data_IF_670248776767
#
_entry.id   IF_670248776767
#
_cell.length_a   1.000
_cell.length_b   1.000
_cell.length_c   1.000
_cell.angle_alpha   90.00
_cell.angle_beta   90.00
_cell.angle_gamma   90.00
#
_symmetry.space_group_name_H-M   'P 1'
#
loop_
_entity.id
_entity.type
_entity.pdbx_description
1 polymer ?
#
# COMPACT_ATOMS: atom_id res chain seq x y z
N UNK A 1 21.53 -1.73 -2.39
CA UNK A 1 21.04 -2.80 -1.59
C UNK A 1 21.97 -3.53 -1.39
N UNK A 2 22.99 -4.00 0.09
CA UNK A 2 23.74 -4.16 -0.08
C UNK A 2 23.23 -6.08 0.16
N UNK A 3 24.07 -7.09 -0.35
CA UNK A 3 23.67 -8.74 -0.82
C UNK A 3 23.50 -9.40 0.27
N UNK A 4 23.59 -8.80 1.92
CA UNK A 4 23.29 -9.59 2.71
C UNK A 4 22.16 -9.21 3.84
N UNK A 5 21.25 -8.48 3.76
CA UNK A 5 20.37 -8.45 4.61
C UNK A 5 19.14 -9.48 4.64
N UNK A 6 19.28 -9.95 5.94
CA UNK A 6 18.51 -11.83 6.00
C UNK A 6 16.87 -11.02 6.38
N UNK A 7 15.76 -11.83 5.94
CA UNK A 7 14.88 -11.63 6.64
C UNK A 7 13.98 -13.15 7.55
N UNK A 8 14.78 -13.76 7.56
CA UNK A 8 14.69 -15.25 8.31
C UNK A 8 13.34 -14.88 9.38
N UNK A 9 12.58 -15.82 9.50
CA UNK A 9 11.82 -15.81 10.38
C UNK A 9 10.80 -14.23 10.39
N UNK A 10 11.03 -13.56 9.02
CA UNK A 10 10.09 -12.11 8.91
C UNK A 10 8.80 -12.95 8.24
N UNK A 11 7.34 -11.87 8.75
CA UNK A 11 6.18 -12.24 7.95
C UNK A 11 6.11 -11.14 7.47
N UNK A 12 5.76 -11.18 6.36
CA UNK A 12 5.24 -10.08 5.12
C UNK A 12 4.35 -10.15 4.27
N UNK A 13 3.43 -9.44 4.91
CA UNK A 13 1.61 -9.06 4.67
C UNK A 13 1.80 -7.99 2.80
N UNK A 14 1.75 -8.42 2.13
CA UNK A 14 1.80 -7.66 0.73
C UNK A 14 0.20 -7.61 -0.17
N UNK A 15 -0.31 -6.02 0.22
CA UNK A 15 -1.33 -6.09 -0.83
C UNK A 15 -0.97 -5.55 -2.18
N UNK A 16 -1.89 -6.52 -3.26
CA UNK A 16 -1.61 -5.89 -4.46
C UNK A 16 -0.35 -6.75 -5.46
N UNK A 17 -0.68 -7.96 -4.74
CA UNK A 17 1.46 -8.69 -5.17
C UNK A 17 0.68 -9.45 -6.01
N UNK A 18 -0.02 -9.85 -7.28
CA UNK A 18 -0.38 -10.79 -8.23
C UNK A 18 0.01 -9.79 -9.08
N UNK A 19 1.21 -9.08 -9.31
CA UNK A 19 1.70 -8.37 -10.22
C UNK A 19 2.61 -6.99 -10.61
N UNK A 20 3.37 -6.64 -11.30
CA UNK A 20 4.05 -5.51 -11.19
C UNK A 20 4.50 -4.97 -10.23
N UNK A 21 4.62 -4.07 -8.96
CA UNK A 21 5.32 -3.80 -8.30
C UNK A 21 5.68 -4.57 -6.82
N UNK A 22 4.26 -4.78 -6.49
CA UNK A 22 3.70 -5.85 -5.57
C UNK A 22 4.68 -7.26 -5.76
N UNK A 23 4.63 -7.74 -6.90
CA UNK A 23 5.23 -9.06 -7.35
C UNK A 23 6.06 -9.25 -7.02
N UNK A 24 7.03 -8.05 -7.14
CA UNK A 24 8.51 -8.07 -7.44
C UNK A 24 9.16 -7.62 -6.64
N UNK A 25 8.35 -7.23 -5.43
CA UNK A 25 8.57 -6.85 -3.88
C UNK A 25 8.40 -8.28 -2.95
N UNK A 26 7.61 -9.05 -3.48
CA UNK A 26 7.38 -10.16 -2.96
C UNK A 26 8.02 -11.42 -3.13
N UNK A 27 8.72 -11.12 -4.43
CA UNK A 27 10.10 -12.09 -4.78
C UNK A 27 11.58 -12.05 -4.45
N UNK A 28 11.60 -10.23 -3.96
CA UNK A 28 12.97 -10.00 -2.94
C UNK A 28 13.06 -10.36 -1.75
N UNK A 29 11.30 -9.74 -1.37
CA UNK A 29 11.84 -10.72 -0.05
C UNK A 29 11.86 -12.10 0.48
N UNK A 30 11.14 -12.61 -0.31
CA UNK A 30 11.34 -13.80 -0.17
C UNK A 30 12.62 -14.69 -0.18
N UNK A 31 13.20 -14.11 -1.50
CA UNK A 31 15.06 -14.19 -1.58
C UNK A 31 15.59 -13.83 -0.38
N UNK A 32 15.50 -12.83 0.42
CA UNK A 32 16.12 -12.56 1.69
C UNK A 32 15.60 -13.92 2.83
N UNK A 33 14.65 -14.58 2.83
CA UNK A 33 14.33 -15.54 3.44
C UNK A 33 12.79 -15.21 4.54
N UNK A 34 12.18 -14.36 4.35
CA UNK A 34 10.97 -13.64 4.64
C UNK A 34 9.56 -15.00 4.55
N UNK A 35 9.20 -15.49 5.06
CA UNK A 35 7.43 -15.67 5.26
C UNK A 35 7.04 -14.53 4.02
N UNK A 36 6.28 -14.51 2.66
CA UNK A 36 5.37 -13.59 2.32
C UNK A 36 4.17 -14.51 2.31
N UNK A 37 3.43 -13.45 2.36
CA UNK A 37 2.03 -13.90 2.16
C UNK A 37 1.37 -12.13 1.48
N UNK A 38 0.53 -13.17 0.51
CA UNK A 38 0.44 -12.11 -1.11
C UNK A 38 -1.25 -12.52 -0.80
N UNK A 39 -1.79 -10.89 -0.72
CA UNK A 39 -3.18 -10.99 -0.85
C UNK A 39 -3.54 -10.33 -2.30
N UNK A 40 -4.58 -11.27 -2.75
CA UNK A 40 -5.58 -11.18 -4.00
C UNK A 40 -7.02 -11.42 -3.69
N UNK A 41 -7.60 -10.67 -5.39
CA UNK A 41 -8.78 -10.87 -5.13
C UNK A 41 -8.96 -12.56 -6.09
N UNK A 42 -8.34 -12.19 -7.04
CA UNK A 42 -8.77 -13.42 -8.43
C UNK A 42 -7.72 -14.28 -7.74
N UNK A 43 -8.59 -15.78 -7.67
CA UNK A 43 -7.74 -16.83 -7.21
C UNK A 43 -6.88 -17.47 -7.92
N UNK A 44 -6.78 -17.47 -9.65
CA UNK A 44 -5.83 -17.58 -10.42
C UNK A 44 -4.66 -17.43 -10.76
N UNK A 45 -4.77 -15.99 -10.75
CA UNK A 45 -3.62 -14.98 -10.50
C UNK A 45 -3.00 -14.72 -9.50
N UNK A 46 -3.51 -14.77 -8.42
CA UNK A 46 -2.70 -14.86 -7.05
C UNK A 46 -2.18 -16.34 -6.48
N UNK A 47 -2.49 -17.26 -7.37
CA UNK A 47 -1.40 -18.72 -7.28
C UNK A 47 -0.58 -18.60 -8.38
N UNK A 48 -0.69 -18.34 -9.68
CA UNK A 48 0.49 -17.91 -10.67
C UNK A 48 1.62 -17.00 -10.16
N UNK A 49 1.00 -15.82 -8.98
CA UNK A 49 2.22 -14.92 -8.60
C UNK A 49 2.67 -15.58 -7.14
N UNK A 50 2.27 -16.76 -6.68
CA UNK A 50 2.91 -17.40 -5.50
C UNK A 50 3.53 -18.62 -6.43
N UNK A 51 3.15 -18.95 -7.33
CA UNK A 51 4.03 -20.08 -8.38
C UNK A 51 5.51 -18.96 -8.54
N UNK A 52 5.31 -17.91 -9.32
CA UNK A 52 6.28 -17.03 -9.73
C UNK A 52 7.23 -16.54 -8.33
N UNK A 53 6.61 -16.21 -7.55
CA UNK A 53 7.74 -16.23 -6.28
C UNK A 53 8.48 -17.33 -6.13
N UNK A 54 7.54 -18.27 -5.69
CA UNK A 54 8.44 -19.60 -4.97
C UNK A 54 9.79 -20.60 -6.39
N UNK A 55 8.90 -19.98 -7.87
CA UNK A 55 10.07 -19.98 -8.81
C UNK A 55 11.68 -19.10 -8.09
N UNK A 56 11.38 -18.04 -7.83
CA UNK A 56 12.14 -16.95 -7.74
C UNK A 56 12.89 -17.09 -5.74
N UNK A 57 12.19 -17.80 -5.65
CA UNK A 57 12.67 -18.25 -3.83
C UNK A 57 12.10 -19.47 -3.72
N UNK A 58 13.10 -20.65 -4.04
CA UNK A 58 12.39 -22.18 -4.14
C UNK A 58 12.68 -22.68 -2.58
N UNK A 59 13.59 -22.03 -1.62
CA UNK A 59 13.00 -22.11 -0.05
C UNK A 59 12.21 -21.65 0.89
N UNK A 60 11.90 -20.37 -0.08
CA UNK A 60 10.61 -19.32 0.79
C UNK A 60 9.10 -20.05 0.90
N UNK A 61 8.98 -19.89 2.12
CA UNK A 61 7.79 -19.64 2.82
C UNK A 61 6.75 -18.59 1.88
N UNK A 62 5.84 -19.06 0.84
CA UNK A 62 5.18 -18.26 0.51
C UNK A 62 3.12 -19.10 0.20
N UNK A 63 2.90 -18.13 0.80
CA UNK A 63 1.21 -18.36 0.90
C UNK A 63 0.44 -17.02 0.71
N UNK A 64 -1.00 -17.35 0.43
CA UNK A 64 -1.45 -16.36 -0.02
C UNK A 64 -3.09 -16.14 0.57
N UNK A 65 -3.89 -15.14 0.90
CA UNK A 65 -5.19 -14.64 0.83
C UNK A 65 -6.07 -14.38 -0.04
N UNK A 66 -7.10 -14.80 0.12
CA UNK A 66 -8.24 -14.20 -0.67
C UNK A 66 -8.59 -12.69 0.02
N UNK A 67 -9.15 -11.26 -0.75
CA UNK A 67 -9.63 -10.28 -0.40
C UNK A 67 -9.86 -9.27 -1.27
N UNK A 68 -10.96 -8.91 -1.52
CA UNK A 68 -11.14 -7.99 -2.15
C UNK A 68 -11.63 -6.48 -1.61
N UNK A 69 -10.68 -5.69 -1.80
CA UNK A 69 -10.62 -4.16 -1.19
C UNK A 69 -10.93 -3.21 -1.19
N UNK A 70 -12.04 -3.64 -2.55
CA UNK A 70 -13.39 -2.62 -2.46
C UNK A 70 -14.29 -2.97 -1.45
N UNK A 71 -14.28 -3.70 -0.46
CA UNK A 71 -14.99 -4.47 0.43
C UNK A 71 -14.34 -4.22 1.47
N UNK A 72 -14.99 -3.54 2.77
CA UNK A 72 -15.10 -3.39 3.93
C UNK A 72 -14.70 -5.02 4.86
N UNK A 73 -16.21 -5.33 4.51
CA UNK A 73 -15.85 -6.68 4.75
C UNK A 73 -15.06 -7.94 4.45
N UNK A 74 -15.00 -7.59 3.30
CA UNK A 74 -13.38 -8.50 3.07
C UNK A 74 -12.19 -8.13 3.42
N UNK A 75 -11.67 -6.86 3.61
CA UNK A 75 -10.82 -6.26 4.65
C UNK A 75 -10.84 -7.19 5.94
N UNK A 76 -11.95 -6.94 6.47
CA UNK A 76 -12.14 -7.33 7.93
C UNK A 76 -11.72 -8.74 7.75
N UNK A 77 -12.48 -9.59 7.02
CA UNK A 77 -12.29 -11.15 7.18
C UNK A 77 -10.84 -11.54 6.54
N UNK A 78 -9.97 -10.52 6.05
CA UNK A 78 -8.51 -11.05 5.53
C UNK A 78 -7.57 -10.75 6.85
N UNK A 79 -8.20 -9.71 7.86
CA UNK A 79 -7.29 -9.86 9.05
C UNK A 79 -7.65 -10.53 9.89
N UNK A 80 -9.11 -10.83 10.10
CA UNK A 80 -8.95 -12.33 10.95
C UNK A 80 -8.22 -13.45 10.36
N UNK A 81 -8.66 -13.70 9.06
CA UNK A 81 -7.96 -15.03 8.42
C UNK A 81 -6.63 -14.78 8.76
N UNK A 82 -5.92 -13.37 8.56
CA UNK A 82 -4.09 -13.43 8.89
C UNK A 82 -4.07 -13.89 10.81
N UNK A 83 -4.42 -13.17 10.88
CA UNK A 83 -4.66 -13.24 13.02
C UNK A 83 -4.60 -14.91 13.25
N UNK A 84 -5.47 -15.42 12.88
CA UNK A 84 -5.72 -17.19 12.68
C UNK A 84 -5.02 -18.04 12.36
N UNK A 85 -3.77 -17.54 11.09
CA UNK A 85 -3.24 -18.02 10.91
C UNK A 85 -1.28 -17.79 11.33
N UNK A 86 -0.93 -16.13 11.33
CA UNK A 86 0.57 -16.01 11.83
C UNK A 86 0.43 -15.42 13.02
N UNK A 87 1.14 -15.58 13.99
CA UNK A 87 1.05 -14.89 15.30
C UNK A 87 1.65 -13.39 15.16
N UNK A 88 2.49 -13.39 14.20
CA UNK A 88 3.27 -12.20 13.95
C UNK A 88 3.34 -11.55 12.71
N UNK A 89 3.68 -10.21 12.41
CA UNK A 89 3.31 -9.68 11.11
C UNK A 89 4.84 -8.35 11.50
N UNK A 90 5.63 -8.64 10.61
CA UNK A 90 7.01 -7.87 10.66
C UNK A 90 7.20 -6.82 9.62
N UNK A 91 6.10 -6.80 8.72
CA UNK A 91 6.50 -6.05 7.43
C UNK A 91 4.58 -5.92 7.03
N UNK A 92 4.14 -4.87 6.69
CA UNK A 92 2.49 -5.00 6.35
C UNK A 92 3.10 -3.74 4.68
N UNK A 93 2.95 -3.87 3.53
CA UNK A 93 3.05 -3.47 2.49
C UNK A 93 1.60 -3.25 1.76
N UNK A 94 1.26 -2.07 1.75
CA UNK A 94 -0.20 -1.80 1.37
C UNK A 94 0.18 -0.94 0.23
N UNK A 95 0.14 -1.74 -1.12
CA UNK A 95 0.90 -1.68 -2.27
C UNK A 95 -0.62 -1.59 -3.15
N UNK A 96 -1.43 -2.63 -2.84
CA UNK A 96 -2.26 -2.26 -3.88
C UNK A 96 -3.12 -0.72 -4.30
N UNK A 97 -3.48 -0.82 -4.92
CA UNK A 97 -4.24 0.30 -5.81
C UNK A 97 -4.40 0.65 -7.34
N UNK A 98 -5.21 0.98 -7.48
CA UNK A 98 -6.17 1.58 -8.64
C UNK A 98 -6.38 2.79 -9.48
N UNK A 99 -6.92 2.96 -10.44
CA UNK A 99 -7.47 4.81 -10.61
C UNK A 99 -8.30 4.11 -12.01
N UNK A 100 -9.74 5.00 -11.75
CA UNK A 100 -10.56 4.77 -12.63
C UNK A 100 -10.88 5.69 -13.40
N UNK A 101 -11.28 5.83 -14.45
CA UNK A 101 -11.73 6.82 -15.50
C UNK A 101 -13.07 7.48 -15.03
N UNK A 102 -14.25 6.78 -14.75
CA UNK A 102 -15.62 6.52 -14.31
C UNK A 102 -15.52 6.67 -12.99
N UNK A 103 -16.73 7.38 -12.05
CA UNK A 103 -17.01 7.20 -10.58
C UNK A 103 -17.74 5.74 -10.36
N UNK A 104 -17.32 4.89 -9.96
CA UNK A 104 -17.59 3.88 -9.15
C UNK A 104 -17.46 3.99 -7.53
N UNK A 105 -19.02 3.43 -6.98
CA UNK A 105 -19.22 3.06 -5.92
C UNK A 105 -18.76 1.95 -5.14
N UNK A 106 -18.93 1.14 -4.13
CA UNK A 106 -18.53 0.14 -3.66
C UNK A 106 -20.13 -0.02 -2.93
N UNK A 107 -20.33 -1.32 -2.29
CA UNK A 107 -21.05 -1.87 -1.17
C UNK A 107 -21.18 -1.11 -0.50
N UNK A 108 -20.38 -0.24 -0.08
CA UNK A 108 -19.88 0.32 1.52
C UNK A 108 -20.48 1.57 1.42
N UNK A 109 -21.06 2.33 0.07
CA UNK A 109 -21.08 3.42 -0.39
C UNK A 109 -19.71 4.17 -0.66
N UNK A 110 -18.87 3.97 -0.72
CA UNK A 110 -17.11 4.26 -1.01
C UNK A 110 -17.42 4.45 -2.26
N UNK A 111 -16.60 5.81 -2.95
CA UNK A 111 -15.99 6.06 -3.87
C UNK A 111 -14.58 5.06 -4.11
N UNK A 112 -14.76 4.03 -5.41
CA UNK A 112 -14.25 2.79 -5.59
C UNK A 112 -12.23 2.65 -5.32
N UNK A 113 -12.03 4.30 -6.14
CA UNK A 113 -10.50 4.84 -5.72
C UNK A 113 -10.05 4.60 -4.52
N UNK A 114 -10.62 5.72 -3.95
CA UNK A 114 -10.44 6.01 -2.38
C UNK A 114 -10.69 5.10 -1.33
N UNK A 115 -11.57 3.99 -1.98
CA UNK A 115 -11.83 2.46 -1.06
C UNK A 115 -10.40 1.59 -0.95
N UNK A 116 -10.32 1.62 -2.04
CA UNK A 116 -9.40 0.40 -2.35
C UNK A 116 -7.69 0.99 -1.97
N UNK A 117 -7.51 2.55 -2.31
CA UNK A 117 -6.26 3.30 -2.32
C UNK A 117 -6.09 3.47 -1.01
N UNK A 118 -6.59 3.49 -0.33
CA UNK A 118 -7.23 4.87 1.23
C UNK A 118 -7.80 3.84 2.45
N UNK A 119 -8.66 3.51 2.10
CA UNK A 119 -9.57 3.27 3.25
C UNK A 119 -9.28 1.53 4.00
N UNK A 120 -9.33 0.68 2.45
CA UNK A 120 -8.77 -0.66 2.81
C UNK A 120 -7.23 -0.84 3.46
N UNK A 121 -6.50 0.09 3.13
CA UNK A 121 -5.51 0.16 3.57
C UNK A 121 -5.33 0.44 5.41
N UNK A 122 -6.37 1.97 5.29
CA UNK A 122 -6.19 2.34 7.01
C UNK A 122 -7.06 1.15 7.63
N UNK A 123 -7.82 0.49 7.06
CA UNK A 123 -9.20 -0.55 8.45
C UNK A 123 -7.73 -2.01 8.19
N UNK A 124 -6.99 -1.93 6.99
CA UNK A 124 -6.09 -3.49 7.17
C UNK A 124 -5.19 -2.91 8.39
N UNK A 125 -4.51 -2.19 8.36
CA UNK A 125 -3.61 -1.43 9.10
C UNK A 125 -3.78 -1.22 10.44
N UNK A 126 -5.20 -0.98 11.12
CA UNK A 126 -5.66 -0.64 12.06
C UNK A 126 -6.04 -2.48 12.57
N UNK A 127 -6.67 -2.94 12.14
CA UNK A 127 -6.88 -4.50 12.35
C UNK A 127 -5.81 -5.13 12.75
N UNK A 128 -4.45 -5.30 12.14
CA UNK A 128 -3.40 -5.69 12.55
C UNK A 128 -2.33 -4.82 13.14
N UNK A 129 -3.02 -4.07 13.89
CA UNK A 129 -1.74 -2.94 14.15
C UNK A 129 -1.49 -3.80 15.51
N UNK A 130 -2.18 -4.62 16.79
CA UNK A 130 -2.08 -5.34 18.13
C UNK A 130 -0.90 -6.55 17.43
N UNK A 131 -1.11 -7.36 16.56
CA UNK A 131 -0.58 -8.23 16.40
C UNK A 131 1.33 -7.34 15.96
N UNK A 132 1.49 -6.11 15.04
CA UNK A 132 2.30 -5.51 14.42
C UNK A 132 3.45 -5.39 15.74
N UNK A 133 2.51 -4.56 17.09
CA UNK A 133 2.67 -4.41 18.10
C UNK A 133 3.71 -5.15 19.05
N UNK A 134 2.69 -6.28 19.05
CA UNK A 134 2.87 -7.56 19.62
C UNK A 134 4.28 -8.33 19.07
N UNK A 135 4.42 -8.12 17.49
CA UNK A 135 5.69 -8.87 17.02
C UNK A 135 7.20 -7.97 17.70
N UNK A 136 7.01 -6.97 17.80
CA UNK A 136 8.33 -6.13 18.28
C UNK A 136 8.63 -5.22 16.85
N UNK A 137 9.51 -5.22 16.46
CA UNK A 137 10.40 -4.14 15.42
C UNK A 137 9.25 -4.87 13.96
N UNK A 138 8.70 -3.94 13.67
CA UNK A 138 7.58 -3.96 12.66
C UNK A 138 7.64 -2.75 11.43
N UNK A 139 6.97 -3.05 10.28
CA UNK A 139 7.03 -1.79 9.70
C UNK A 139 5.78 -1.91 8.72
N UNK A 140 5.23 -0.71 8.70
CA UNK A 140 4.07 -0.35 8.04
C UNK A 140 4.50 0.72 6.48
N UNK A 141 4.18 0.04 5.56
CA UNK A 141 4.69 1.18 4.02
C UNK A 141 3.42 1.23 3.17
N UNK A 142 3.39 2.13 3.31
CA UNK A 142 1.84 2.69 2.51
C UNK A 142 2.83 3.23 1.38
N UNK A 143 2.01 2.54 -0.12
CA UNK A 143 2.47 2.82 -1.59
C UNK A 143 1.98 4.30 -2.14
N UNK A 144 2.24 5.29 -2.16
CA UNK A 144 1.65 6.18 -2.68
C UNK A 144 1.91 6.68 -3.94
N UNK A 145 2.62 8.23 -4.37
CA UNK A 145 2.70 8.79 -5.82
C UNK A 145 3.17 10.27 -5.58
N UNK A 146 4.03 10.48 -6.38
CA UNK A 146 4.02 12.15 -6.55
C UNK A 146 2.50 12.59 -7.31
N UNK A 147 1.74 11.85 -7.95
CA UNK A 147 0.41 12.36 -8.30
C UNK A 147 -0.09 12.73 -7.01
N UNK A 148 0.21 12.49 -5.91
CA UNK A 148 0.03 13.10 -4.28
C UNK A 148 -0.37 14.72 -4.42
N UNK A 149 0.30 15.58 -4.95
CA UNK A 149 0.62 16.77 -5.06
C UNK A 149 -0.45 17.52 -5.62
N UNK A 150 -1.58 16.49 -6.78
CA UNK A 150 -2.50 17.60 -7.57
C UNK A 150 -3.78 16.77 -7.27
N UNK A 151 -3.52 16.31 -5.72
CA UNK A 151 -5.26 15.66 -4.63
C UNK A 151 -5.61 16.89 -3.90
N UNK A 152 -6.45 17.17 -3.50
CA UNK A 152 -7.14 17.83 -2.95
C UNK A 152 -8.04 17.19 -2.12
N UNK A 153 -8.20 16.97 -0.71
CA UNK A 153 -9.63 16.70 0.62
C UNK A 153 -10.61 17.59 0.21
N UNK A 154 -11.51 17.36 -0.27
CA UNK A 154 -12.97 18.12 -0.06
C UNK A 154 -13.72 17.09 0.64
N UNK A 155 -13.73 17.43 2.49
CA UNK A 155 -14.31 16.56 2.95
C UNK A 155 -15.73 16.76 2.91
N UNK A 156 -16.56 17.61 2.39
CA UNK A 156 -17.71 18.12 2.01
C UNK A 156 -18.44 17.56 0.75
N UNK A 157 -17.21 16.86 -0.50
CA UNK A 157 -17.65 16.01 -1.17
C UNK A 157 -16.34 14.56 -1.35
N UNK A 158 -16.11 13.90 -0.28
CA UNK A 158 -15.12 13.33 -0.33
C UNK A 158 -15.09 12.04 -0.96
N UNK A 159 -16.36 12.27 -1.51
CA UNK A 159 -16.97 10.57 -2.28
C UNK A 159 -16.72 11.22 -3.90
N UNK A 160 -16.66 12.37 -4.32
CA UNK A 160 -16.54 13.07 -5.78
C UNK A 160 -18.30 12.94 -6.24
N UNK A 161 -18.83 13.23 -6.00
CA UNK A 161 -20.47 12.98 -6.26
C UNK A 161 -20.72 13.94 -7.05
N UNK A 162 -20.23 15.14 -6.38
CA UNK A 162 -20.27 16.98 -7.57
C UNK A 162 -19.70 16.71 -8.67
N UNK A 163 -18.56 15.73 -8.86
CA UNK A 163 -17.52 15.91 -9.80
C UNK A 163 -16.24 15.18 -9.67
N UNK A 164 -15.85 14.36 -10.97
CA UNK A 164 -14.93 13.03 -10.59
C UNK A 164 -14.17 13.61 -11.99
N UNK A 165 -12.93 13.43 -11.84
CA UNK A 165 -11.98 13.39 -12.40
C UNK A 165 -11.11 12.97 -12.18
N UNK A 166 -10.69 11.30 -12.55
CA UNK A 166 -10.09 10.27 -12.20
C UNK A 166 -8.40 10.42 -11.76
N UNK A 167 -8.21 11.04 -12.33
CA UNK A 167 -6.53 11.40 -12.13
C UNK A 167 -6.15 12.46 -10.60
N UNK A 168 -7.51 13.17 -10.76
CA UNK A 168 -7.50 14.09 -9.36
C UNK A 168 -8.29 13.68 -8.49
N UNK A 169 -9.14 12.15 -8.32
CA UNK A 169 -9.53 11.55 -7.33
C UNK A 169 -8.37 10.40 -6.92
N UNK A 170 -7.52 9.82 -7.85
CA UNK A 170 -6.66 9.07 -8.00
C UNK A 170 -5.08 10.06 -6.93
N UNK A 171 -5.09 10.88 -7.20
CA UNK A 171 -3.91 12.11 -6.78
C UNK A 171 -4.62 12.11 -5.30
N UNK A 172 -6.03 12.72 -5.00
CA UNK A 172 -6.56 12.40 -3.58
C UNK A 172 -5.96 11.10 -2.68
N UNK A 173 -6.33 10.05 -3.27
CA UNK A 173 -5.90 8.83 -2.37
C UNK A 173 -4.82 8.69 -2.11
N UNK A 174 -3.80 9.28 -2.79
CA UNK A 174 -2.35 8.81 -2.69
C UNK A 174 -2.12 10.42 -1.64
N UNK A 175 -2.44 11.72 -1.74
CA UNK A 175 -2.68 12.55 -0.91
C UNK A 175 -3.02 11.85 0.59
N UNK A 176 -4.14 11.22 0.73
CA UNK A 176 -4.65 10.99 2.06
C UNK A 176 -3.57 9.53 2.44
N UNK A 177 -3.15 8.68 1.81
CA UNK A 177 -1.92 7.61 1.88
C UNK A 177 -0.78 8.19 2.90
N UNK A 178 -0.15 9.66 2.13
CA UNK A 178 1.11 10.24 2.91
C UNK A 178 0.40 10.60 4.18
N UNK A 179 -0.75 11.33 4.20
CA UNK A 179 -1.45 12.10 5.64
C UNK A 179 -1.68 10.69 6.35
N UNK A 180 -2.19 9.69 6.30
CA UNK A 180 -2.45 8.77 6.85
C UNK A 180 -1.44 8.12 7.56
N UNK A 181 -0.03 7.93 6.79
CA UNK A 181 1.18 7.69 6.96
C UNK A 181 1.57 8.43 8.83
N UNK A 182 1.58 9.76 8.25
CA UNK A 182 1.80 10.94 9.23
C UNK A 182 1.59 10.69 10.46
N UNK A 183 0.00 10.75 10.32
CA UNK A 183 -1.54 10.83 11.72
C UNK A 183 -0.70 9.22 12.48
N UNK A 184 -0.50 8.13 11.83
CA UNK A 184 -0.27 6.78 12.10
C UNK A 184 1.07 6.84 12.92
N UNK A 185 2.15 7.44 12.43
CA UNK A 185 3.50 7.64 12.46
C UNK A 185 3.16 8.22 14.02
N UNK A 186 2.38 9.34 14.34
CA UNK A 186 2.55 9.46 15.61
C UNK A 186 1.74 9.01 16.71
N UNK A 187 0.64 8.34 15.92
CA UNK A 187 -0.13 6.88 17.21
C UNK A 187 0.96 5.82 17.23
N UNK A 188 2.33 5.47 16.99
CA UNK A 188 2.53 4.59 16.79
C UNK A 188 3.99 5.20 17.87
N UNK A 189 4.45 6.36 18.20
CA UNK A 189 5.15 6.87 19.13
C UNK A 189 5.66 6.32 20.32
N UNK A 190 6.46 5.65 20.80
CA UNK A 190 6.59 4.83 21.56
C UNK A 190 6.60 3.07 22.20
N UNK A 191 5.98 2.73 20.67
CA UNK A 191 6.04 1.26 20.12
C UNK A 191 7.45 1.41 19.10
N UNK A 192 7.52 0.01 18.80
CA UNK A 192 8.59 -0.51 18.07
C UNK A 192 7.79 -0.58 16.37
N UNK A 193 7.03 -0.19 16.39
CA UNK A 193 6.55 -0.39 14.80
C UNK A 193 6.58 1.47 14.16
N UNK A 194 7.23 1.34 13.16
CA UNK A 194 7.22 2.32 12.08
C UNK A 194 6.17 2.53 10.55
N UNK A 195 5.53 3.39 10.41
CA UNK A 195 5.32 3.99 9.20
C UNK A 195 5.59 4.94 8.30
N UNK A 196 5.30 4.40 6.98
CA UNK A 196 6.16 5.36 6.19
C UNK A 196 5.80 5.01 4.99
N UNK A 197 5.39 5.57 3.97
CA UNK A 197 5.29 6.48 2.37
C UNK A 197 6.36 6.08 1.41
N UNK A 198 5.93 5.93 0.03
CA UNK A 198 6.98 6.17 -0.72
C UNK A 198 6.01 6.44 -1.60
N UNK A 199 6.71 6.67 -2.78
CA UNK A 199 6.60 7.11 -4.66
C UNK A 199 7.47 5.81 -5.30
N UNK A 200 6.81 4.89 -6.37
CA UNK A 200 7.50 4.23 -6.83
C UNK A 200 8.08 4.55 -7.96
N UNK A 201 8.16 5.52 -8.33
CA UNK A 201 8.53 6.30 -9.51
C UNK A 201 7.08 5.88 -10.75
N UNK A 202 7.82 6.40 -11.86
CA UNK A 202 7.01 5.94 -13.09
C UNK A 202 6.95 4.85 -13.47
N UNK A 203 6.40 3.87 -13.00
CA UNK A 203 6.22 2.30 -13.19
C UNK A 203 5.28 1.66 -14.50
N UNK A 204 5.89 0.92 -15.23
CA UNK A 204 4.92 0.48 -16.55
C UNK A 204 4.40 -0.65 -15.82
N UNK A 205 3.49 -0.40 -15.07
CA UNK A 205 2.91 -1.84 -14.76
C UNK A 205 1.02 -1.70 -15.59
N UNK A 206 0.45 -3.15 -15.28
CA UNK A 206 -0.56 -3.47 -15.55
C UNK A 206 -1.79 -1.97 -14.88
N UNK A 207 -0.99 -1.31 -14.14
CA UNK A 207 -1.97 0.05 -13.50
C UNK A 207 -2.26 0.80 -14.27
N UNK A 208 -3.60 0.76 -15.08
CA UNK A 208 -4.28 1.78 -15.89
C UNK A 208 -4.90 0.98 -16.95
N UNK A 209 -4.65 -0.53 -17.15
CA UNK A 209 -5.32 -1.30 -17.83
C UNK A 209 -6.92 -1.10 -18.33
N UNK A 210 -7.72 -0.62 -16.91
CA UNK A 210 -8.83 -0.33 -16.98
C UNK A 210 -9.34 1.42 -17.36
N UNK A 211 -8.81 2.12 -17.71
CA UNK A 211 -8.78 3.38 -18.00
C UNK A 211 -8.74 3.25 -20.19
N UNK A 212 -9.77 4.17 -20.03
CA UNK A 212 -9.82 4.29 -21.59
C UNK A 212 -9.84 5.71 -21.53
N UNK A 213 -9.39 6.23 -22.77
CA UNK A 213 -9.17 7.59 -22.92
C UNK A 213 -8.08 8.05 -23.12
N UNK A 214 -7.85 9.69 -23.38
CA UNK A 214 -6.27 10.56 -23.13
C UNK A 214 -5.17 9.93 -22.47
N UNK A 215 -5.73 9.37 -21.18
CA UNK A 215 -5.22 8.86 -20.17
C UNK A 215 -4.04 7.78 -20.55
N UNK A 216 -4.62 6.60 -21.39
CA UNK A 216 -4.02 5.55 -22.09
C UNK A 216 -3.22 6.17 -22.85
N UNK A 217 -3.49 7.20 -23.67
CA UNK A 217 -2.33 8.10 -24.77
C UNK A 217 -1.11 8.14 -24.57
N UNK A 218 -1.29 8.82 -22.99
CA UNK A 218 -0.14 9.76 -22.00
C UNK A 218 1.17 8.20 -22.08
N UNK A 219 0.34 7.49 -21.18
CA UNK A 219 0.44 6.22 -20.73
C UNK A 219 1.55 5.49 -21.99
N UNK A 220 0.75 5.47 -23.25
CA UNK A 220 1.80 4.76 -24.45
C UNK A 220 3.01 5.50 -25.17
N UNK A 221 2.92 6.54 -24.88
CA UNK A 221 3.48 7.94 -25.13
C UNK A 221 4.91 7.97 -24.43
N UNK A 222 5.02 7.51 -23.10
CA UNK A 222 5.47 7.81 -21.64
C UNK A 222 6.21 6.41 -21.83
N UNK A 223 5.67 5.45 -22.51
CA UNK A 223 5.77 4.25 -21.99
C UNK A 223 7.63 3.78 -22.25
N UNK A 224 8.19 4.50 -22.66
CA UNK A 224 9.74 4.47 -23.11
C UNK A 224 10.62 4.67 -21.92
N UNK A 225 10.07 6.43 -21.06
CA UNK A 225 10.55 6.41 -20.23
C UNK A 225 9.88 5.86 -18.73
N UNK A 226 9.02 4.74 -18.72
CA UNK A 226 9.01 4.34 -17.34
C UNK A 226 9.65 3.24 -17.19
N UNK A 227 9.92 3.03 -15.37
CA UNK A 227 10.23 2.17 -14.04
C UNK A 227 10.10 0.48 -15.19
N UNK A 228 10.81 -0.33 -14.82
CA UNK A 228 10.33 -1.56 -14.89
C UNK A 228 9.77 -2.09 -13.28
N UNK A 229 8.81 -2.65 -13.42
CA UNK A 229 8.46 -3.52 -11.87
C UNK A 229 9.49 -3.52 -10.87
N UNK A 230 10.73 -4.23 -11.02
CA UNK A 230 11.76 -4.66 -10.17
C UNK A 230 12.04 -3.02 -10.03
N UNK A 231 12.63 -2.42 -10.55
CA UNK A 231 12.98 -0.66 -10.28
C UNK A 231 11.98 -0.03 -9.23
N UNK A 232 10.57 -0.13 -9.59
CA UNK A 232 9.68 0.42 -8.99
C UNK A 232 9.32 -0.10 -7.74
N UNK A 233 9.94 -1.50 -7.41
CA UNK A 233 9.83 -2.35 -6.28
C UNK A 233 11.47 -1.80 -5.16
N UNK A 234 11.94 -1.34 -5.88
CA UNK A 234 13.36 -1.01 -4.60
C UNK A 234 13.09 -0.24 -3.46
N UNK A 235 12.20 0.58 -3.47
CA UNK A 235 11.66 1.57 -2.18
C UNK A 235 10.89 0.83 -1.05
N UNK A 236 9.86 0.07 -2.13
CA UNK A 236 9.38 -0.76 -1.03
C UNK A 236 9.78 -1.89 0.01
N UNK A 237 11.17 -2.28 -0.86
CA UNK A 237 11.74 -3.41 -0.47
C UNK A 237 13.41 -2.79 0.85
N UNK A 238 13.82 -1.73 0.33
CA UNK A 238 14.50 -0.92 0.99
C UNK A 238 13.74 -0.36 2.55
N UNK A 239 12.43 0.10 2.17
CA UNK A 239 11.88 0.06 3.51
C UNK A 239 11.45 -0.99 4.04
N UNK A 240 11.40 -2.08 3.60
CA UNK A 240 10.59 -3.24 4.10
C UNK A 240 12.47 -3.83 5.03
N UNK A 241 13.38 -3.73 4.49
CA UNK A 241 14.27 -5.00 4.78
C UNK A 241 15.51 -3.86 5.32
N UNK A 242 15.87 -2.48 4.73
CA UNK A 242 16.65 -2.12 5.08
C UNK A 242 17.10 -1.63 6.99
N UNK A 243 18.51 -1.96 7.32
CA UNK A 243 18.31 -1.44 8.80
C UNK A 243 18.34 -0.29 8.71
N UNK A 244 19.11 0.66 7.94
CA UNK A 244 19.32 1.90 8.01
C UNK A 244 18.00 3.06 8.38
N UNK A 245 16.99 2.14 8.32
CA UNK A 245 15.87 2.93 8.35
C UNK A 245 14.66 2.17 9.58
N UNK A 246 15.35 1.03 10.18
CA UNK A 246 14.72 1.01 11.42
C UNK A 246 13.78 1.48 12.62
N UNK A 247 14.30 2.56 12.71
CA UNK A 247 13.54 3.33 13.70
C UNK A 247 12.96 4.79 12.91
N UNK A 248 13.00 4.92 11.55
CA UNK A 248 12.65 5.98 10.33
C UNK A 248 11.26 5.69 10.72
N UNK A 249 10.33 6.65 10.79
CA UNK A 249 8.71 6.79 11.07
C UNK A 249 7.79 7.98 10.55
N UNK A 250 6.83 8.25 9.86
CA UNK A 250 6.37 9.09 9.51
C UNK A 250 6.76 9.79 7.84
N UNK A 251 8.03 9.12 7.58
CA UNK A 251 8.42 9.78 6.35
C UNK A 251 7.95 9.32 4.94
N UNK A 252 8.27 10.54 3.82
CA UNK A 252 7.86 10.17 2.32
C UNK A 252 9.10 9.71 1.59
N UNK A 253 9.16 8.68 1.11
CA UNK A 253 10.08 8.14 0.08
C UNK A 253 10.33 8.09 -1.27
N UNK A 254 11.43 8.45 -1.98
CA UNK A 254 11.85 8.17 -3.40
C UNK A 254 13.00 7.69 -3.29
N UNK A 255 12.95 6.52 -4.61
CA UNK A 255 14.38 6.00 -4.71
C UNK A 255 15.25 6.07 -3.47
N UNK A 256 15.00 4.82 -2.51
CA UNK A 256 15.22 4.92 -1.11
C UNK A 256 15.92 5.75 -0.56
N UNK A 257 15.66 7.15 -0.41
CA UNK A 257 15.73 8.24 0.07
C UNK A 257 14.43 9.35 0.64
N UNK A 258 14.68 9.88 1.68
CA UNK A 258 13.52 10.80 2.54
C UNK A 258 13.00 11.94 0.84
N UNK A 259 12.14 11.89 0.89
CA UNK A 259 11.99 13.20 -0.32
C UNK A 259 10.56 14.14 0.69
N UNK A 260 10.94 15.34 0.28
CA UNK A 260 9.50 16.32 0.98
C UNK A 260 8.46 16.38 0.38
N UNK A 261 7.61 15.86 0.81
CA UNK A 261 5.89 16.06 -0.24
C UNK A 261 5.21 17.39 -0.32
N UNK A 262 4.47 17.45 -0.73
CA UNK A 262 3.62 18.90 -0.75
C UNK A 262 3.31 19.34 0.71
N UNK A 263 2.59 20.48 0.05
CA UNK A 263 2.61 21.16 1.52
C UNK A 263 1.19 21.30 2.05
N UNK A 264 0.31 20.42 1.65
CA UNK A 264 -1.20 19.54 1.97
C UNK A 264 -0.58 18.21 2.42
N UNK A 265 0.58 17.36 2.51
CA UNK A 265 1.18 16.86 2.45
C UNK A 265 1.71 16.39 3.94
N UNK A 266 2.03 17.56 4.28
CA UNK A 266 2.54 17.77 5.25
C UNK A 266 1.77 18.54 6.66
N UNK A 267 0.60 18.76 6.35
CA UNK A 267 -0.74 19.09 7.14
C UNK A 267 -1.12 18.40 8.14
N UNK A 268 -0.08 18.75 9.65
CA UNK A 268 -0.74 17.64 10.45
C UNK A 268 -2.02 17.88 10.90
N UNK A 269 -3.11 18.90 11.02
CA UNK A 269 -4.04 18.92 10.87
C UNK A 269 -5.58 18.65 9.82
N UNK A 270 -4.92 18.38 8.82
CA UNK A 270 -5.54 17.51 7.67
C UNK A 270 -5.16 16.17 7.78
N UNK A 271 -4.05 15.64 8.30
CA UNK A 271 -3.56 14.77 8.87
C UNK A 271 -4.92 14.25 9.79
N UNK A 272 -4.65 14.81 11.04
CA UNK A 272 -5.76 14.50 11.67
C UNK A 272 -7.31 14.11 11.59
N UNK A 273 -7.58 15.20 10.79
CA UNK A 273 -9.24 15.05 10.53
C UNK A 273 -9.65 14.01 9.58
N UNK A 274 -8.36 14.26 8.41
CA UNK A 274 -8.60 12.48 7.44
C UNK A 274 -8.83 11.25 8.10
N UNK A 275 -7.56 11.28 9.64
CA UNK A 275 -7.89 9.70 10.36
C UNK A 275 -9.41 9.78 10.86
N UNK A 276 -9.92 11.03 11.44
CA UNK A 276 -11.21 10.96 12.08
C UNK A 276 -12.25 10.50 11.37
N UNK A 277 -12.31 11.43 9.89
CA UNK A 277 -13.44 10.83 8.59
C UNK A 277 -13.03 9.37 8.28
N UNK A 278 -11.37 9.03 8.08
CA UNK A 278 -11.19 7.58 7.84
C UNK A 278 -11.85 6.42 8.93
N UNK A 279 -11.81 6.78 10.02
CA UNK A 279 -12.38 5.82 11.52
C UNK A 279 -13.76 5.68 11.51
N UNK A 280 -14.33 6.88 11.29
CA UNK A 280 -16.33 6.84 11.22
C UNK A 280 -16.51 6.16 9.72
N UNK A 281 -15.93 6.27 8.91
CA UNK A 281 -16.16 5.86 7.55
C UNK A 281 -16.09 4.36 7.64
N UNK A 282 -14.92 3.95 8.04
CA UNK A 282 -14.27 2.20 8.45
C UNK A 282 -14.74 1.81 9.52
N UNK A 283 -15.38 2.16 10.31
CA UNK A 283 -16.31 1.55 11.48
C UNK A 283 -14.81 1.18 12.36
N UNK A 284 -13.58 1.59 12.76
CA UNK A 284 -12.52 1.41 13.66
C UNK A 284 -13.12 2.69 14.99
N UNK A 285 -12.97 2.10 15.73
CA UNK A 285 -12.78 2.57 16.95
C UNK A 285 -11.53 3.29 17.33
N UNK A 286 -11.24 4.19 18.04
CA UNK A 286 -9.72 4.09 18.68
C UNK A 286 -9.52 4.15 19.81
#
# INVERSE_FOLDING_TARGET
LTSQTRMDGKVCLITGATGGIGLEAAKALARMGATVVLVGRDAGRTEAAVAAVKEAAPSAQVDWLRADLTSLKSVRALAERFRSRYPRLDVLLNNAGLILDQRQVTEDGLEATLATNHFAPFLLTNLLLDVMKATGPARIINVSSDAHAAGKLDFDDLQSERSFIGFRVYGTSKLANILFTRALAKRLEGTQVTANALHPGVVRTGFGHNTQGFFRHIVKLGAAFMLSAEKGARTSIYLASSPEVEAVSGQYFYKCRPKKPSSAARNDALAERLWQVSAQLTGVTE
#
